data_IF_815480713386
#
_entry.id   IF_815480713386
#
_cell.length_a   1.000
_cell.length_b   1.000
_cell.length_c   1.000
_cell.angle_alpha   90.00
_cell.angle_beta   90.00
_cell.angle_gamma   90.00
#
_symmetry.space_group_name_H-M   'P 1'
#
loop_
_entity.id
_entity.type
_entity.pdbx_description
1 polymer ?
#
# COMPACT_ATOMS: atom_id res chain seq x y z
N UNK A 1 -2.11 -24.61 -3.85
CA UNK A 1 -1.09 -24.55 -3.80
C UNK A 1 -1.09 -23.04 -3.80
N UNK A 2 0.02 -22.94 -3.13
CA UNK A 2 -0.10 -21.74 -3.20
C UNK A 2 0.34 -20.64 -3.60
N UNK A 3 0.47 -20.46 -4.16
CA UNK A 3 0.73 -19.39 -3.91
C UNK A 3 1.46 -18.41 -4.25
N UNK A 4 2.09 -18.74 -4.91
CA UNK A 4 2.74 -17.99 -5.82
C UNK A 4 1.87 -16.67 -6.10
N UNK A 5 1.22 -17.10 -6.82
CA UNK A 5 0.09 -16.08 -7.65
C UNK A 5 -0.46 -15.22 -6.45
N UNK A 6 -0.74 -15.80 -5.49
CA UNK A 6 -0.99 -14.76 -4.82
C UNK A 6 -0.48 -14.16 -3.71
N UNK A 7 0.85 -14.38 -3.73
CA UNK A 7 1.89 -13.56 -3.18
C UNK A 7 2.31 -12.42 -4.39
N UNK A 8 2.80 -12.71 -5.94
CA UNK A 8 2.70 -11.84 -6.87
C UNK A 8 1.50 -10.96 -6.76
N UNK A 9 0.10 -11.25 -6.49
CA UNK A 9 -0.86 -10.01 -6.43
C UNK A 9 -0.87 -9.11 -5.27
N UNK A 10 -0.54 -9.87 -4.03
CA UNK A 10 -0.20 -9.15 -3.18
C UNK A 10 0.72 -7.78 -3.27
N UNK A 11 1.91 -8.39 -3.90
CA UNK A 11 3.25 -7.25 -3.94
C UNK A 11 2.81 -6.36 -5.28
N UNK A 12 1.67 -6.38 -6.15
CA UNK A 12 1.84 -5.75 -7.14
C UNK A 12 0.51 -4.70 -6.74
N UNK A 13 -0.49 -5.21 -5.91
CA UNK A 13 -1.32 -4.23 -5.37
C UNK A 13 -0.51 -3.15 -4.26
N UNK A 14 0.24 -3.57 -3.42
CA UNK A 14 1.59 -2.95 -2.79
C UNK A 14 2.04 -1.66 -3.28
N UNK A 15 2.72 -2.33 -4.51
CA UNK A 15 3.31 -1.41 -5.66
C UNK A 15 2.53 -0.48 -5.77
N UNK A 16 1.88 -0.21 -6.40
CA UNK A 16 0.51 0.64 -6.80
C UNK A 16 -0.13 1.27 -5.80
N UNK A 17 -0.35 0.85 -4.42
CA UNK A 17 -0.57 1.59 -3.40
C UNK A 17 0.57 2.67 -2.71
N UNK A 18 1.47 2.01 -2.73
CA UNK A 18 3.26 2.67 -2.69
C UNK A 18 3.01 3.93 -3.59
N UNK A 19 2.87 3.91 -4.52
CA UNK A 19 2.59 4.97 -5.98
C UNK A 19 2.17 5.51 -5.58
N UNK A 20 0.56 5.58 -5.40
CA UNK A 20 -0.30 6.40 -4.96
C UNK A 20 -0.14 7.48 -3.26
N UNK A 21 0.64 6.49 -2.43
CA UNK A 21 1.45 7.32 -1.52
C UNK A 21 2.25 8.32 -2.03
N UNK A 22 3.40 7.92 -3.05
CA UNK A 22 4.14 9.11 -3.17
C UNK A 22 3.57 10.04 -3.96
N UNK A 23 2.96 9.99 -4.80
CA UNK A 23 2.12 11.03 -5.40
C UNK A 23 1.40 11.83 -4.50
N UNK A 24 0.38 11.58 -3.65
CA UNK A 24 -0.13 12.23 -3.08
C UNK A 24 0.93 12.90 -1.93
N UNK A 25 2.35 12.19 -1.25
CA UNK A 25 3.22 12.42 -0.42
C UNK A 25 3.55 14.16 -1.47
N UNK A 26 4.00 13.96 -2.65
CA UNK A 26 4.16 14.89 -3.45
C UNK A 26 3.66 16.12 -3.43
N UNK A 27 2.08 15.45 -3.83
CA UNK A 27 1.60 17.23 -3.94
C UNK A 27 0.99 17.74 -2.93
N UNK A 28 1.69 16.79 -1.61
CA UNK A 28 1.43 17.66 0.00
C UNK A 28 2.44 18.62 -0.14
N UNK A 29 3.47 18.42 -0.70
CA UNK A 29 4.54 19.82 -0.45
C UNK A 29 4.29 20.98 -1.34
N UNK A 30 3.16 21.14 -2.02
CA UNK A 30 2.33 21.47 -3.53
C UNK A 30 1.46 22.29 -2.57
N UNK A 31 0.27 22.13 -2.16
CA UNK A 31 -0.87 22.37 -2.12
C UNK A 31 -0.70 21.09 -0.20
N UNK A 32 -2.21 22.05 0.30
CA UNK A 32 -2.96 21.75 1.22
C UNK A 32 -3.95 20.38 0.51
N UNK A 33 -3.38 19.18 1.56
CA UNK A 33 -5.01 18.23 0.82
C UNK A 33 -6.36 18.55 1.40
N UNK A 34 -6.99 17.87 0.77
CA UNK A 34 -8.48 18.13 0.99
C UNK A 34 -8.98 17.04 2.32
N UNK A 35 -9.84 17.19 2.99
CA UNK A 35 -9.52 16.27 4.54
C UNK A 35 -10.16 15.22 3.14
N UNK A 36 -10.91 14.98 2.26
CA UNK A 36 -11.12 13.16 1.20
C UNK A 36 -9.79 12.90 1.10
N UNK A 37 -8.61 13.89 0.11
CA UNK A 37 -7.80 13.09 0.16
C UNK A 37 -7.35 12.61 1.12
N UNK A 38 -6.72 13.43 3.06
CA UNK A 38 -6.05 12.75 3.51
C UNK A 38 -6.69 11.93 4.27
N UNK A 39 -8.32 11.10 4.21
CA UNK A 39 -8.65 9.88 4.59
C UNK A 39 -8.64 8.97 3.30
N UNK A 40 -8.54 8.86 2.20
CA UNK A 40 -7.88 8.08 1.67
C UNK A 40 -6.65 7.90 1.78
N UNK A 41 -5.74 8.83 1.96
CA UNK A 41 -4.55 8.77 2.13
C UNK A 41 -4.64 7.78 3.21
N UNK A 42 -5.40 7.80 4.50
CA UNK A 42 -4.82 7.08 5.54
C UNK A 42 -5.41 5.91 5.61
N UNK A 43 -7.00 6.05 4.78
CA UNK A 43 -7.36 4.06 4.26
C UNK A 43 -6.36 3.70 3.56
N UNK A 44 -5.55 4.44 2.60
CA UNK A 44 -4.17 3.21 1.81
C UNK A 44 -3.28 2.88 2.62
N UNK A 45 -2.86 3.70 3.74
CA UNK A 45 -1.93 3.60 4.83
C UNK A 45 -2.33 2.00 5.14
N UNK A 46 -3.55 2.07 5.57
CA UNK A 46 -3.79 1.08 6.95
C UNK A 46 -3.75 -0.14 5.28
N UNK A 47 -4.10 0.02 4.26
CA UNK A 47 -4.41 -1.58 2.92
C UNK A 47 -2.80 -1.92 3.19
N UNK A 48 -1.72 -0.96 3.37
CA UNK A 48 -0.69 -1.17 3.13
C UNK A 48 0.33 -1.58 4.28
N UNK A 49 -0.30 -1.20 5.09
CA UNK A 49 0.37 -2.55 6.76
C UNK A 49 -0.40 -3.55 6.17
N UNK A 50 -1.34 -3.99 6.14
CA UNK A 50 -1.94 -5.14 6.03
C UNK A 50 -1.25 -6.14 5.16
N UNK A 51 -1.15 -5.94 3.87
CA UNK A 51 -0.55 -6.29 2.54
C UNK A 51 1.14 -6.36 2.97
N UNK A 52 1.57 -5.61 3.73
CA UNK A 52 3.52 -5.74 4.46
C UNK A 52 3.00 -7.34 5.39
N UNK A 53 2.18 -7.57 6.38
CA UNK A 53 1.69 -7.90 7.24
C UNK A 53 1.44 -9.38 6.51
N UNK A 54 0.90 -9.32 5.24
CA UNK A 54 0.37 -11.11 4.87
C UNK A 54 1.53 -11.47 4.36
N UNK A 55 2.47 -10.59 3.20
CA UNK A 55 3.83 -10.37 2.86
C UNK A 55 4.65 -10.76 3.72
N UNK A 56 4.85 -10.63 4.73
CA UNK A 56 6.08 -10.70 5.76
C UNK A 56 4.94 -12.13 6.38
N UNK A 57 4.11 -12.86 6.53
CA UNK A 57 3.84 -13.69 6.39
C UNK A 57 4.32 -14.93 5.55
N UNK A 58 4.12 -14.69 4.32
CA UNK A 58 4.96 -15.64 3.44
C UNK A 58 6.33 -15.43 3.46
N UNK A 59 7.12 -14.54 3.69
CA UNK A 59 8.64 -14.19 3.74
C UNK A 59 8.88 -14.99 5.74
N UNK A 60 8.33 -15.36 6.65
CA UNK A 60 8.67 -16.17 7.99
C UNK A 60 8.53 -17.18 7.59
N UNK A 61 7.72 -18.12 6.88
CA UNK A 61 7.73 -19.04 6.39
C UNK A 61 9.15 -19.72 5.83
N UNK A 62 9.91 -19.31 5.65
CA UNK A 62 11.27 -19.28 5.10
C UNK A 62 12.43 -19.67 6.03
#
# INVERSE_FOLDING_TARGET
>A
MPNSDDSEELRAELLRLLDKQFEILELSTRVTLTDEEQREYEVRKQRIHELFKQLGTFGAAA
#
